data_IF_365026535984
#
_entry.id   IF_365026535984
#
_cell.length_a   1.000
_cell.length_b   1.000
_cell.length_c   1.000
_cell.angle_alpha   90.00
_cell.angle_beta   90.00
_cell.angle_gamma   90.00
#
_symmetry.space_group_name_H-M   'P 1'
#
loop_
_entity.id
_entity.type
_entity.pdbx_description
1 polymer ?
#
# COMPACT_ATOMS: atom_id res chain seq x y z
N UNK A 1 25.64 -10.60 24.71
CA UNK A 1 24.91 -9.99 24.17
C UNK A 1 24.10 -8.81 24.36
N UNK A 2 24.40 -7.80 25.35
CA UNK A 2 23.44 -7.24 26.16
C UNK A 2 22.60 -6.11 25.54
N UNK A 3 21.63 -5.93 24.89
CA UNK A 3 20.76 -5.37 24.08
C UNK A 3 20.78 -3.87 25.08
N UNK A 4 21.36 -3.02 24.34
CA UNK A 4 21.30 -1.63 24.82
C UNK A 4 20.11 -0.90 25.94
N UNK A 5 20.25 -0.76 26.95
CA UNK A 5 18.92 -0.13 27.67
C UNK A 5 18.05 1.18 26.32
N UNK A 6 17.01 0.82 26.45
CA UNK A 6 16.26 1.83 25.59
C UNK A 6 16.18 3.04 26.59
N UNK A 7 16.29 4.48 25.96
CA UNK A 7 17.01 5.65 26.96
C UNK A 7 15.28 6.11 27.17
N UNK A 8 14.87 6.14 28.11
CA UNK A 8 13.46 7.04 28.37
C UNK A 8 13.24 8.35 28.10
N UNK A 9 13.22 8.94 26.46
CA UNK A 9 13.05 9.86 25.85
C UNK A 9 11.52 10.59 26.04
N UNK A 10 11.85 11.33 26.70
CA UNK A 10 10.64 12.41 26.85
C UNK A 10 9.82 12.38 26.21
N UNK A 11 8.20 12.29 26.46
CA UNK A 11 7.05 11.61 25.31
C UNK A 11 6.94 12.94 24.27
N UNK A 12 7.19 13.73 24.71
CA UNK A 12 7.39 15.16 23.93
C UNK A 12 8.19 15.25 22.72
N UNK A 13 9.55 14.37 23.29
CA UNK A 13 10.41 14.32 22.66
C UNK A 13 10.71 13.18 21.51
N UNK A 14 9.92 12.45 21.54
CA UNK A 14 9.59 11.13 21.39
C UNK A 14 8.54 11.75 19.81
N UNK A 15 7.20 12.29 20.58
CA UNK A 15 6.20 12.65 19.69
C UNK A 15 7.23 13.64 18.05
N UNK A 16 7.93 14.52 18.70
CA UNK A 16 8.98 15.45 17.84
C UNK A 16 9.94 14.40 16.84
N UNK A 17 10.26 13.68 17.01
CA UNK A 17 11.21 12.75 16.69
C UNK A 17 10.07 12.19 15.45
N UNK A 18 9.19 11.34 16.11
CA UNK A 18 7.76 10.54 15.28
C UNK A 18 7.66 11.59 13.87
N UNK A 19 7.58 13.10 13.86
CA UNK A 19 7.00 14.23 12.89
C UNK A 19 8.18 14.13 12.49
N UNK A 20 9.38 13.94 12.60
CA UNK A 20 11.06 14.64 11.65
C UNK A 20 10.75 12.90 10.57
N UNK A 21 10.73 11.94 11.27
CA UNK A 21 10.59 10.54 10.57
C UNK A 21 9.95 10.16 9.63
N UNK A 22 7.86 10.89 9.90
CA UNK A 22 7.00 10.34 8.85
C UNK A 22 7.30 11.42 7.69
N UNK A 23 7.87 12.88 7.89
CA UNK A 23 7.87 14.12 7.21
C UNK A 23 9.74 13.18 6.37
N UNK A 24 10.54 12.69 6.27
CA UNK A 24 11.29 11.65 6.30
C UNK A 24 10.88 10.66 4.71
N UNK A 25 10.20 9.87 5.37
CA UNK A 25 9.23 8.84 4.72
C UNK A 25 8.14 9.88 3.55
N UNK A 26 7.57 11.12 3.50
CA UNK A 26 7.07 11.64 2.56
C UNK A 26 7.73 12.12 1.73
N UNK A 27 8.70 12.78 2.07
CA UNK A 27 9.67 13.45 0.85
C UNK A 27 10.47 11.97 0.30
N UNK A 28 10.70 11.38 0.93
CA UNK A 28 11.24 9.68 0.22
C UNK A 28 12.87 9.90 0.41
N UNK A 29 13.14 10.66 1.35
CA UNK A 29 14.63 10.51 2.27
C UNK A 29 14.60 9.72 3.22
N UNK A 30 13.46 8.73 3.54
CA UNK A 30 13.94 7.61 4.14
C UNK A 30 14.63 6.48 3.79
N UNK A 31 14.68 5.86 4.56
CA UNK A 31 15.70 4.43 3.79
C UNK A 31 13.92 3.26 3.71
N UNK A 32 13.01 4.10 4.26
CA UNK A 32 11.56 3.09 3.97
C UNK A 32 11.23 3.82 3.02
N UNK A 33 10.57 2.39 2.12
CA UNK A 33 10.93 2.19 0.18
C UNK A 33 8.83 2.79 0.49
N UNK A 34 8.05 3.52 1.20
CA UNK A 34 6.70 3.22 1.01
C UNK A 34 6.53 4.99 1.50
N UNK A 35 6.03 5.77 0.52
CA UNK A 35 5.82 7.24 0.55
C UNK A 35 5.04 7.79 1.73
N UNK A 36 3.69 7.03 2.00
CA UNK A 36 3.49 6.78 2.96
C UNK A 36 3.33 5.92 3.99
N UNK A 37 3.58 5.94 5.18
CA UNK A 37 4.03 5.31 6.76
C UNK A 37 2.17 4.22 6.80
N UNK A 38 2.38 3.14 6.88
CA UNK A 38 1.60 2.59 7.40
C UNK A 38 1.20 1.95 8.50
N UNK A 39 0.36 1.71 9.33
CA UNK A 39 -0.05 1.52 10.48
C UNK A 39 0.90 0.09 11.16
N UNK A 40 0.41 -0.57 9.45
CA UNK A 40 0.85 -2.26 10.18
C UNK A 40 2.23 -2.23 10.41
N UNK A 41 3.32 -1.55 9.08
CA UNK A 41 4.86 -1.37 8.97
C UNK A 41 5.34 -0.54 9.97
N UNK A 42 4.23 0.41 10.32
CA UNK A 42 5.19 1.85 10.37
C UNK A 42 6.18 1.46 12.04
N UNK A 43 5.68 1.02 12.91
CA UNK A 43 6.01 0.76 14.25
C UNK A 43 7.56 -0.11 13.76
N UNK A 44 7.99 -1.22 13.32
CA UNK A 44 8.98 -1.88 13.09
C UNK A 44 10.03 -1.53 12.19
N UNK A 45 9.82 -0.51 11.93
CA UNK A 45 10.53 0.25 10.87
C UNK A 45 11.04 1.94 10.98
N UNK A 46 9.67 2.69 11.65
CA UNK A 46 10.13 3.80 11.84
C UNK A 46 10.01 4.00 13.71
N UNK A 47 8.97 3.47 14.48
CA UNK A 47 9.30 4.09 15.50
C UNK A 47 10.00 2.97 16.61
N UNK A 48 10.23 1.73 16.07
CA UNK A 48 10.57 0.96 16.94
C UNK A 48 11.70 1.30 18.20
N UNK A 49 12.70 1.74 17.89
CA UNK A 49 13.62 2.48 18.88
C UNK A 49 13.21 3.99 19.39
N UNK A 50 11.85 4.71 19.09
CA UNK A 50 11.46 5.92 19.94
C UNK A 50 10.07 5.16 20.29
N UNK A 51 9.35 4.15 20.34
CA UNK A 51 7.91 3.88 21.22
C UNK A 51 8.09 2.53 21.19
N UNK A 52 8.23 2.84 22.81
CA UNK A 52 8.21 1.39 23.87
C UNK A 52 7.41 0.56 23.21
N UNK A 53 5.89 0.72 23.02
CA UNK A 53 4.65 -0.35 22.39
C UNK A 53 4.12 -0.08 21.34
N UNK A 54 3.54 -0.72 20.70
CA UNK A 54 2.99 -0.23 19.50
C UNK A 54 1.61 0.64 20.16
N UNK A 55 0.76 0.43 21.35
CA UNK A 55 0.18 1.04 22.01
C UNK A 55 0.47 2.54 22.16
N UNK A 56 1.74 2.46 22.51
CA UNK A 56 2.09 4.00 22.71
C UNK A 56 2.08 4.78 21.62
N UNK A 57 2.61 3.77 20.62
CA UNK A 57 2.66 4.45 18.90
C UNK A 57 1.70 5.20 18.34
N UNK A 58 0.62 4.12 18.52
CA UNK A 58 -1.09 5.21 18.09
C UNK A 58 -1.56 6.00 18.99
N UNK A 59 -1.14 6.10 20.63
CA UNK A 59 -1.69 6.87 21.45
C UNK A 59 -0.94 8.45 20.85
N UNK A 60 0.47 8.29 20.39
CA UNK A 60 1.25 9.42 19.69
C UNK A 60 0.78 10.10 18.18
N UNK A 61 0.44 8.91 17.75
CA UNK A 61 0.02 9.23 16.49
C UNK A 61 -1.27 9.98 16.22
N UNK A 62 -2.70 9.30 17.34
CA UNK A 62 -4.06 10.02 17.27
C UNK A 62 -3.59 11.74 18.28
N UNK A 63 -2.36 11.83 19.32
CA UNK A 63 -2.29 13.25 19.13
C UNK A 63 -1.68 13.70 18.14
N UNK A 64 -1.22 13.46 17.44
CA UNK A 64 -0.46 14.05 16.54
C UNK A 64 -1.65 14.37 15.36
N UNK A 65 -2.68 13.34 15.46
CA UNK A 65 -3.55 13.70 14.00
C UNK A 65 -4.44 14.61 14.64
N UNK A 66 -5.38 14.77 16.29
CA UNK A 66 -5.22 15.95 16.76
C UNK A 66 -5.08 17.31 16.98
N UNK A 67 -3.82 17.07 17.06
CA UNK A 67 -2.42 18.62 16.56
C UNK A 67 -2.16 18.93 15.40
N UNK A 68 -3.56 18.38 14.69
CA UNK A 68 -2.89 18.95 12.67
C UNK A 68 -1.52 18.87 12.32
N UNK A 69 -0.83 17.83 13.10
CA UNK A 69 0.54 17.68 12.50
C UNK A 69 0.65 16.54 11.37
N UNK A 70 -0.28 15.80 11.48
CA UNK A 70 -0.64 14.85 10.44
C UNK A 70 -1.95 14.65 10.26
N UNK A 71 -2.09 13.67 8.98
CA UNK A 71 -3.28 13.42 8.56
C UNK A 71 -3.36 11.85 8.62
N UNK A 72 -4.24 11.35 9.25
CA UNK A 72 -4.55 9.81 8.29
C UNK A 72 -5.46 9.80 7.22
N UNK A 73 -5.22 8.70 6.57
CA UNK A 73 -5.76 7.48 5.62
C UNK A 73 -6.42 6.61 6.31
N UNK A 74 -7.38 6.30 6.09
CA UNK A 74 -8.01 5.17 6.26
C UNK A 74 -7.89 3.95 4.99
N UNK A 75 -6.18 3.36 4.82
CA UNK A 75 -6.00 2.83 3.26
C UNK A 75 -6.82 1.44 3.03
N UNK A 76 -7.17 0.66 3.97
CA UNK A 76 -8.17 -0.48 4.09
C UNK A 76 -9.28 -0.21 5.64
N UNK A 77 -10.48 -0.71 4.99
CA UNK A 77 -11.53 -0.48 5.97
C UNK A 77 -11.67 -1.80 6.70
N UNK A 78 -12.07 -1.49 7.79
CA UNK A 78 -12.50 -2.52 9.26
C UNK A 78 -13.52 -3.31 8.44
N UNK A 79 -13.27 -4.76 8.45
CA UNK A 79 -14.10 -5.77 7.70
C UNK A 79 -14.43 -6.76 9.40
N UNK A 80 -15.16 -6.47 10.51
CA UNK A 80 -15.33 -7.12 11.70
C UNK A 80 -16.35 -8.66 11.37
N UNK A 81 -16.63 -8.72 9.81
CA UNK A 81 -16.80 -10.25 9.28
C UNK A 81 -15.99 -10.91 9.15
N UNK A 82 -14.75 -10.80 8.95
CA UNK A 82 -13.84 -11.47 8.45
C UNK A 82 -12.43 -11.00 9.04
N UNK A 83 -12.37 -10.37 10.35
CA UNK A 83 -11.55 -10.03 11.57
C UNK A 83 -9.86 -9.63 10.61
N UNK A 84 -10.29 -8.46 9.81
CA UNK A 84 -9.39 -7.66 9.58
C UNK A 84 -9.27 -6.66 10.20
N UNK A 85 -7.90 -6.00 10.82
CA UNK A 85 -7.84 -5.07 11.14
C UNK A 85 -7.43 -3.64 10.32
N UNK A 86 -8.32 -2.54 10.38
CA UNK A 86 -8.25 -1.10 9.86
C UNK A 86 -6.72 -0.76 9.37
N UNK A 87 -6.50 -0.47 7.95
CA UNK A 87 -5.16 -0.25 8.01
C UNK A 87 -4.52 1.41 7.84
N UNK A 88 -4.10 2.22 8.34
CA UNK A 88 -3.92 3.68 8.36
C UNK A 88 -2.63 3.99 7.76
N UNK A 89 -2.72 4.96 6.94
CA UNK A 89 -1.54 5.80 6.46
C UNK A 89 -1.55 7.35 7.15
N UNK A 90 -0.24 7.27 7.27
CA UNK A 90 -0.08 8.97 7.92
C UNK A 90 0.81 9.63 6.52
N UNK A 91 -0.01 10.94 6.85
CA UNK A 91 0.92 12.14 6.15
C UNK A 91 1.09 13.46 7.05
N UNK A 92 2.37 13.98 6.64
CA UNK A 92 2.54 15.51 7.35
C UNK A 92 1.23 16.53 6.76
N UNK A 93 1.02 17.16 7.48
CA UNK A 93 -0.17 17.98 7.30
C UNK A 93 0.83 19.39 7.12
N UNK A 94 1.37 19.19 5.58
CA UNK A 94 2.08 20.94 4.93
C UNK A 94 1.71 20.99 3.33
N UNK A 95 1.48 21.92 3.40
CA UNK A 95 1.25 21.94 1.68
C UNK A 95 2.01 21.22 0.57
N UNK A 96 3.22 21.53 0.95
CA UNK A 96 4.31 21.17 -0.09
C UNK A 96 4.71 19.88 -0.22
N UNK A 97 4.35 19.10 0.91
CA UNK A 97 4.53 17.39 1.14
C UNK A 97 3.09 16.97 0.84
N UNK A 98 1.75 17.55 0.98
CA UNK A 98 0.73 17.06 0.56
C UNK A 98 0.42 16.68 -1.32
N UNK A 99 0.96 17.97 -1.68
CA UNK A 99 0.80 18.32 -2.75
C UNK A 99 1.87 17.77 -4.00
N UNK A 100 3.09 17.18 -3.32
CA UNK A 100 3.82 16.66 -3.71
C UNK A 100 3.47 14.18 -4.20
N UNK A 101 3.00 14.73 -2.73
CA UNK A 101 2.05 13.08 -2.91
C UNK A 101 1.20 12.62 -2.87
N UNK A 102 0.25 13.69 -3.58
CA UNK A 102 -1.22 13.93 -4.47
C UNK A 102 -0.54 13.72 -5.79
N UNK A 103 0.59 14.41 -5.81
CA UNK A 103 0.76 14.19 -7.72
C UNK A 103 1.47 12.55 -7.87
N UNK A 104 2.07 12.19 -7.06
CA UNK A 104 2.62 11.03 -7.14
C UNK A 104 1.24 9.65 -7.17
N UNK A 105 0.20 10.17 -6.46
CA UNK A 105 -0.63 9.29 -5.84
C UNK A 105 -1.48 9.12 -7.16
N UNK A 106 -1.83 10.68 -7.86
CA UNK A 106 -2.35 10.09 -9.00
C UNK A 106 -1.59 9.62 -10.03
N UNK A 107 -0.76 9.76 -10.56
CA UNK A 107 -0.07 8.84 -11.06
C UNK A 107 0.21 7.53 -10.98
N UNK A 108 0.28 6.94 -9.96
CA UNK A 108 -0.08 5.82 -9.43
C UNK A 108 -1.50 5.48 -9.23
N UNK A 109 -2.69 6.01 -9.54
CA UNK A 109 -3.84 5.65 -9.59
C UNK A 109 -4.29 5.58 -11.38
N UNK A 110 -3.76 6.35 -12.05
CA UNK A 110 -3.50 6.24 -13.60
C UNK A 110 -3.09 5.15 -13.97
N UNK A 111 -1.29 4.73 -13.75
CA UNK A 111 -0.69 3.17 -13.72
C UNK A 111 -1.97 2.05 -12.92
N UNK A 112 -2.46 2.28 -11.70
CA UNK A 112 -3.39 1.16 -11.64
C UNK A 112 -4.62 0.78 -12.64
N UNK A 113 -5.16 1.50 -13.08
CA UNK A 113 -6.09 2.11 -13.64
C UNK A 113 -5.63 1.30 -15.41
N UNK A 114 -4.74 1.92 -15.56
CA UNK A 114 -4.38 0.72 -17.10
C UNK A 114 -3.87 -0.23 -16.51
N UNK A 115 -3.71 -0.93 -15.45
CA UNK A 115 -3.02 -2.07 -15.72
C UNK A 115 -4.37 -3.10 -15.80
N UNK A 116 -5.54 -2.37 -14.81
CA UNK A 116 -6.93 -3.24 -14.72
C UNK A 116 -7.45 -3.08 -15.85
N UNK A 117 -7.80 -2.04 -16.58
CA UNK A 117 -8.67 -1.91 -17.86
C UNK A 117 -7.97 -1.54 -19.11
N UNK A 118 -6.40 -2.02 -18.75
CA UNK A 118 -5.35 -2.23 -20.19
C UNK A 118 -6.21 -0.51 -20.78
N UNK A 119 -6.11 0.43 -20.41
CA UNK A 119 -7.33 1.77 -20.92
C UNK A 119 -6.68 2.98 -19.95
N UNK A 120 -5.96 3.88 -20.86
CA UNK A 120 -5.02 5.05 -20.32
C UNK A 120 -6.64 6.29 -20.56
N UNK A 121 -7.28 7.04 -18.80
CA UNK A 121 -7.90 7.54 -19.29
C UNK A 121 -6.96 8.77 -17.87
N UNK A 122 -7.72 10.02 -18.02
CA UNK A 122 -7.03 10.90 -17.23
C UNK A 122 -7.61 11.07 -15.29
N UNK A 123 -6.90 11.23 -14.54
CA UNK A 123 -7.51 11.32 -12.95
C UNK A 123 -8.64 11.63 -12.88
N UNK A 124 -9.11 12.66 -13.37
CA UNK A 124 -10.67 13.44 -12.83
C UNK A 124 -11.74 12.47 -13.52
N UNK A 125 -11.45 11.99 -14.92
CA UNK A 125 -12.22 11.10 -15.46
C UNK A 125 -12.17 9.49 -14.96
N UNK A 126 -11.39 9.30 -14.25
CA UNK A 126 -11.43 7.88 -13.76
C UNK A 126 -11.92 8.20 -12.23
N UNK A 127 -11.57 9.02 -11.28
CA UNK A 127 -12.62 9.15 -10.88
C UNK A 127 -14.02 9.31 -10.60
N UNK A 128 -14.51 10.14 -11.55
CA UNK A 128 -15.90 10.00 -11.99
C UNK A 128 -16.82 8.61 -12.33
N UNK A 129 -16.05 7.96 -12.82
CA UNK A 129 -16.37 6.43 -13.16
C UNK A 129 -16.55 5.48 -12.05
N UNK A 130 -15.11 5.72 -11.22
CA UNK A 130 -14.84 4.66 -10.32
C UNK A 130 -15.31 5.51 -8.89
N UNK A 131 -15.64 6.42 -8.61
CA UNK A 131 -16.05 6.62 -7.25
C UNK A 131 -17.75 6.37 -7.18
N UNK A 132 -18.31 6.30 -7.54
CA UNK A 132 -20.01 5.86 -7.20
C UNK A 132 -19.44 4.25 -6.89
N UNK A 133 -18.72 3.78 -7.46
CA UNK A 133 -18.24 2.60 -7.39
C UNK A 133 -17.33 2.14 -6.27
N UNK A 134 -16.65 3.33 -5.59
CA UNK A 134 -15.48 2.88 -4.62
C UNK A 134 -15.93 1.50 -3.70
N UNK A 135 -17.06 1.19 -3.22
CA UNK A 135 -17.11 0.33 -2.19
C UNK A 135 -16.95 -1.50 -2.75
N UNK A 136 -17.13 -1.18 -4.12
CA UNK A 136 -16.95 -2.92 -4.84
C UNK A 136 -15.29 -2.55 -4.83
N UNK A 137 -14.18 -1.36 -5.41
CA UNK A 137 -13.03 -1.63 -5.42
C UNK A 137 -12.40 -1.45 -4.01
N UNK A 138 -12.92 -1.27 -3.01
CA UNK A 138 -12.47 -1.66 -1.45
C UNK A 138 -11.37 -2.50 -1.34
N UNK A 139 -10.09 -2.08 -0.33
CA UNK A 139 -9.01 -3.36 -0.52
C UNK A 139 -8.10 -3.51 -1.23
N UNK A 140 -8.82 -3.06 -2.68
CA UNK A 140 -8.06 -3.50 -4.11
C UNK A 140 -7.20 -2.51 -4.70
N UNK A 141 -6.05 -2.50 -5.12
CA UNK A 141 -4.97 -1.92 -5.35
C UNK A 141 -5.39 -0.92 -5.97
N UNK A 142 -6.18 -0.91 -7.40
CA UNK A 142 -7.15 0.51 -7.57
C UNK A 142 -7.67 1.10 -6.42
N UNK A 143 -8.59 0.75 -5.85
CA UNK A 143 -9.25 1.23 -4.79
C UNK A 143 -8.81 2.07 -3.61
N UNK A 144 -6.90 1.48 -3.32
CA UNK A 144 -6.09 1.85 -2.05
C UNK A 144 -5.77 3.00 -3.23
N UNK A 145 -5.37 2.98 -4.42
CA UNK A 145 -4.88 4.53 -4.86
C UNK A 145 -5.92 5.59 -5.25
N UNK A 146 -7.23 5.43 -5.68
CA UNK A 146 -8.32 6.20 -5.74
C UNK A 146 -8.41 6.54 -4.47
N UNK A 147 -8.53 6.03 -3.26
CA UNK A 147 -8.80 6.76 -2.11
C UNK A 147 -7.58 7.50 -1.80
N UNK A 148 -6.19 7.27 -1.52
CA UNK A 148 -5.26 7.64 -1.46
C UNK A 148 -5.61 9.37 -2.22
N UNK A 149 -5.52 9.32 -3.52
CA UNK A 149 -5.65 10.03 -4.28
C UNK A 149 -6.49 11.53 -4.30
N UNK A 150 -7.98 10.88 -4.16
CA UNK A 150 -9.49 11.85 -3.98
C UNK A 150 -8.76 12.07 -1.80
N UNK A 151 -8.18 11.59 -1.01
CA UNK A 151 -8.33 12.17 0.20
C UNK A 151 -6.95 12.98 0.28
N UNK A 152 -6.20 13.00 -0.66
CA UNK A 152 -4.53 14.22 -0.32
C UNK A 152 -5.24 14.94 -1.32
N UNK A 153 -5.97 14.70 -2.32
CA UNK A 153 -7.04 16.07 -3.04
C UNK A 153 -7.88 16.51 -2.21
N UNK A 154 -8.56 16.11 -1.14
CA UNK A 154 -9.33 16.43 0.03
C UNK A 154 -8.42 17.39 1.09
N UNK A 155 -7.15 16.62 1.43
CA UNK A 155 -6.30 17.55 2.83
C UNK A 155 -5.73 18.93 1.94
N UNK A 156 -5.49 18.88 0.92
CA UNK A 156 -4.47 19.78 -0.11
C UNK A 156 -5.90 20.76 0.05
N UNK A 157 -7.23 20.49 -0.13
CA UNK A 157 -7.94 21.69 -0.48
C UNK A 157 -7.89 22.35 1.22
N UNK A 158 -8.40 21.51 2.44
CA UNK A 158 -8.91 21.50 3.52
C UNK A 158 -6.85 22.75 4.04
N UNK A 159 -6.16 21.95 3.72
CA UNK A 159 -4.90 23.12 4.54
C UNK A 159 -5.00 24.50 3.42
N UNK A 160 -5.32 24.61 2.07
CA UNK A 160 -6.06 26.03 1.59
C UNK A 160 -6.83 26.61 2.03
N UNK A 161 -7.80 26.13 2.60
CA UNK A 161 -9.58 26.68 2.97
C UNK A 161 -8.88 27.22 4.60
N UNK A 162 -8.29 26.02 5.23
CA UNK A 162 -8.20 26.56 6.75
C UNK A 162 -6.82 26.25 7.38
N UNK A 163 -6.18 27.23 6.59
CA UNK A 163 -4.70 27.84 6.49
C UNK A 163 -4.21 27.69 8.45
N UNK A 164 -5.04 28.70 8.57
CA UNK A 164 -4.74 29.01 10.29
C UNK A 164 -4.48 28.29 11.07
N UNK A 165 -5.38 26.80 11.26
CA UNK A 165 -5.37 25.92 11.64
C UNK A 165 -4.02 24.84 11.57
N UNK A 166 -3.70 25.02 10.58
CA UNK A 166 -2.17 24.13 10.16
C UNK A 166 -0.66 25.35 10.34
N UNK A 167 -1.03 26.60 10.69
CA UNK A 167 0.14 27.09 11.36
C UNK A 167 1.21 26.70 12.61
N UNK A 168 2.06 26.88 12.76
CA UNK A 168 3.09 26.02 13.07
C UNK A 168 2.80 26.44 15.25
N UNK A 169 1.92 27.67 15.16
CA UNK A 169 1.39 28.03 16.44
C UNK A 169 0.50 27.64 17.28
N UNK A 170 -0.62 27.23 15.65
CA UNK A 170 -1.84 26.57 16.56
C UNK A 170 -1.53 24.99 16.53
N UNK A 171 -0.67 24.21 16.15
CA UNK A 171 -0.32 22.94 16.08
C UNK A 171 0.37 22.82 17.51
N UNK A 172 1.04 23.88 17.76
CA UNK A 172 2.29 23.69 19.16
C UNK A 172 1.65 24.00 20.40
N UNK A 173 0.73 24.94 20.32
CA UNK A 173 -0.50 25.44 21.19
C UNK A 173 -1.93 23.96 21.45
N UNK A 174 -2.31 23.83 20.27
CA UNK A 174 -3.09 22.43 20.53
C UNK A 174 -2.18 21.34 21.35
N UNK A 175 -1.17 21.16 20.62
CA UNK A 175 0.01 19.50 21.12
C UNK A 175 0.01 20.30 22.50
N UNK A 176 0.22 21.24 23.29
CA UNK A 176 0.10 21.42 24.46
C UNK A 176 -0.86 21.26 25.39
N UNK A 177 -2.25 21.64 24.67
CA UNK A 177 -3.80 21.24 25.41
C UNK A 177 -3.78 19.87 25.64
N UNK A 178 -3.36 18.91 24.35
CA UNK A 178 -3.66 17.97 24.61
C UNK A 178 -2.50 16.66 25.32
N UNK A 179 -1.38 17.38 25.63
CA UNK A 179 -0.66 17.00 26.32
C UNK A 179 -0.79 18.07 27.96
N UNK A 180 -1.51 17.71 28.79
CA UNK A 180 -1.56 18.80 30.00
C UNK A 180 -0.89 17.79 30.84
N UNK A 181 0.55 18.74 31.42
CA UNK A 181 1.46 18.24 32.14
C UNK A 181 1.95 16.33 32.49
N UNK A 182 2.71 16.09 31.83
CA UNK A 182 4.07 15.64 32.38
C UNK A 182 5.29 15.80 31.84
N UNK A 183 5.85 16.73 31.13
CA UNK A 183 6.91 16.69 30.24
C UNK A 183 7.60 18.08 29.98
N UNK A 184 6.96 19.48 30.77
CA UNK A 184 6.99 20.74 30.87
C UNK A 184 8.10 21.44 31.61
N UNK A 185 8.57 20.71 32.52
CA UNK A 185 9.40 21.51 33.77
C UNK A 185 10.70 21.07 33.16
N UNK A 186 11.40 20.44 32.55
CA UNK A 186 12.81 20.51 32.66
C UNK A 186 13.54 21.31 31.24
N UNK A 187 13.09 22.37 30.54
CA UNK A 187 13.25 23.13 29.43
C UNK A 187 13.46 24.28 29.23
N UNK A 188 12.77 24.96 30.41
CA UNK A 188 12.55 26.64 30.61
C UNK A 188 13.15 26.52 32.28
N UNK A 189 14.30 26.31 32.98
CA UNK A 189 14.70 27.68 33.75
C UNK A 189 16.00 27.49 33.07
N UNK A 190 16.37 28.33 32.70
CA UNK A 190 17.59 29.06 32.43
C UNK A 190 17.96 30.75 32.17
N UNK A 191 16.88 31.54 32.37
CA UNK A 191 17.32 33.16 32.34
C UNK A 191 16.68 33.59 33.82
N UNK A 192 17.96 34.71 34.26
CA UNK A 192 18.40 35.84 33.90
C UNK A 192 19.75 36.45 33.33
N UNK A 193 20.10 37.08 31.97
CA UNK A 193 21.39 37.75 32.39
C UNK A 193 21.60 38.67 31.24
N UNK A 194 21.06 40.31 30.88
CA UNK A 194 21.01 41.45 30.87
C UNK A 194 21.77 41.43 29.57
N UNK A 195 21.32 42.62 28.61
CA UNK A 195 22.15 43.80 27.93
C UNK A 195 21.58 44.10 26.40
N UNK A 196 20.52 44.70 26.65
CA UNK A 196 20.77 46.38 26.17
C UNK A 196 21.24 46.78 25.00
N UNK A 197 20.78 47.15 24.01
CA UNK A 197 20.87 48.36 23.23
C UNK A 197 20.10 48.32 21.94
N UNK A 198 19.15 49.03 21.76
CA UNK A 198 19.05 49.69 20.61
C UNK A 198 19.80 50.47 19.32
N UNK A 199 18.97 50.55 18.02
CA UNK A 199 18.09 51.20 17.50
C UNK A 199 17.75 51.42 16.01
N UNK A 200 17.14 51.66 15.27
CA UNK A 200 17.00 52.33 13.99
C UNK A 200 17.98 52.70 13.16
N UNK A 201 17.47 52.34 11.98
CA UNK A 201 17.69 53.50 10.50
C UNK A 201 17.12 52.69 9.54
N UNK A 202 16.04 53.79 8.85
CA UNK A 202 15.53 53.26 8.33
C UNK A 202 16.12 54.09 6.58
N UNK A 203 16.13 53.16 5.40
CA UNK A 203 16.01 54.11 4.12
C UNK A 203 15.76 53.07 3.02
N UNK A 204 14.73 53.48 1.65
CA UNK A 204 14.07 52.92 0.98
C UNK A 204 15.04 52.90 -0.51
N UNK A 205 15.37 52.27 -1.09
CA UNK A 205 14.43 52.35 -3.02
C UNK A 205 15.83 52.64 -3.65
N UNK A 206 15.87 52.27 -4.41
CA UNK A 206 15.92 52.56 -6.04
C UNK A 206 16.23 51.18 -7.03
N UNK A 207 14.84 51.17 -7.74
CA UNK A 207 15.01 51.05 -9.21
C UNK A 207 15.88 50.41 -10.22
N UNK A 208 15.66 49.56 -11.03
CA UNK A 208 16.64 48.74 -11.99
C UNK A 208 15.27 48.19 -12.84
N UNK A 209 14.97 48.50 -13.45
CA UNK A 209 14.37 47.97 -14.75
C UNK A 209 14.93 46.37 -15.57
N UNK A 210 14.68 45.58 -16.24
CA UNK A 210 14.24 45.66 -17.21
C UNK A 210 13.79 44.14 -17.53
N UNK A 211 12.09 43.74 -18.37
CA UNK A 211 11.89 42.30 -19.34
C UNK A 211 11.76 43.63 -20.46
N UNK A 212 10.89 42.76 -21.56
CA UNK A 212 10.66 41.30 -22.44
C UNK A 212 11.42 40.79 -23.61
N UNK A 213 10.78 39.72 -23.97
CA UNK A 213 10.29 38.89 -24.97
C UNK A 213 11.03 38.18 -26.32
N UNK A 214 10.59 37.13 -26.87
CA UNK A 214 10.26 36.71 -28.45
C UNK A 214 11.70 35.55 -28.62
N UNK A 215 11.26 34.46 -28.95
CA UNK A 215 11.32 33.36 -29.81
C UNK A 215 12.20 33.70 -31.64
N UNK A 216 11.91 32.86 -32.46
CA UNK A 216 11.58 31.66 -32.88
C UNK A 216 12.92 30.31 -33.37
N UNK A 217 12.47 29.17 -33.67
CA UNK A 217 13.11 28.70 -35.30
C UNK A 217 14.30 28.01 -35.13
N UNK A 218 14.41 26.88 -35.23
CA UNK A 218 13.38 25.50 -35.78
C UNK A 218 14.52 24.45 -36.68
N UNK A 219 14.17 23.29 -37.17
CA UNK A 219 14.51 21.82 -37.95
C UNK A 219 14.85 20.81 -37.38
N UNK A 220 14.09 19.72 -37.21
CA UNK A 220 13.85 18.65 -37.71
C UNK A 220 14.70 17.65 -37.14
N UNK A 221 14.63 16.19 -37.69
CA UNK A 221 13.68 15.02 -37.91
C UNK A 221 14.94 13.98 -38.11
N UNK A 222 14.19 12.75 -37.82
CA UNK A 222 14.32 11.25 -38.43
C UNK A 222 13.18 10.31 -37.31
N UNK A 223 12.69 9.12 -38.22
CA UNK A 223 11.82 8.51 -37.91
C UNK A 223 12.86 7.14 -38.58
N UNK A 224 12.03 6.23 -37.75
CA UNK A 224 11.50 4.71 -38.31
C UNK A 224 11.56 3.62 -37.31
N UNK A 225 10.80 2.69 -37.50
CA UNK A 225 9.99 1.87 -37.63
C UNK A 225 10.21 0.26 -37.46
N UNK A 226 9.53 -0.63 -37.31
CA UNK A 226 9.88 -1.91 -37.77
C UNK A 226 8.59 -2.80 -36.84
N UNK A 227 7.75 -3.42 -37.60
CA UNK A 227 6.23 -4.00 -37.05
C UNK A 227 6.77 -5.91 -37.27
N UNK A 228 5.26 -6.37 -36.06
CA UNK A 228 4.78 -8.07 -36.83
C UNK A 228 5.48 -9.01 -36.52
N UNK A 229 5.01 -9.88 -35.38
CA UNK A 229 3.95 -11.05 -36.15
C UNK A 229 3.83 -12.03 -34.56
N UNK A 230 2.64 -12.27 -34.48
CA UNK A 230 2.28 -14.22 -34.28
C UNK A 230 0.48 -13.36 -33.92
N UNK A 231 -0.10 -14.31 -34.92
CA UNK A 231 -1.83 -14.64 -35.04
C UNK A 231 -1.24 -15.82 -34.65
N UNK A 232 -1.89 -16.45 -33.65
CA UNK A 232 -2.23 -17.97 -33.24
C UNK A 232 -4.19 -18.23 -33.46
N UNK A 233 -3.65 -19.13 -33.59
CA UNK A 233 -5.71 -19.76 -34.48
C UNK A 233 -6.31 -19.67 -33.83
N UNK A 234 -8.00 -19.14 -33.89
CA UNK A 234 -9.31 -19.11 -33.40
C UNK A 234 -9.79 -20.32 -33.56
N UNK A 235 -9.25 -21.38 -33.82
CA UNK A 235 -10.00 -22.81 -33.46
C UNK A 235 -9.27 -23.90 -32.54
N UNK A 236 -8.33 -23.79 -32.25
CA UNK A 236 -7.09 -24.39 -31.28
C UNK A 236 -7.58 -24.19 -29.97
N UNK A 237 -8.57 -22.87 -29.65
CA UNK A 237 -8.46 -22.43 -28.28
C UNK A 237 -9.83 -23.22 -28.03
N UNK A 238 -11.12 -23.32 -28.40
CA UNK A 238 -12.20 -23.86 -28.11
C UNK A 238 -11.85 -25.20 -26.94
N UNK A 239 -11.49 -26.09 -26.93
CA UNK A 239 -11.38 -27.69 -26.30
C UNK A 239 -10.34 -27.30 -25.51
N UNK A 240 -8.85 -26.39 -25.62
CA UNK A 240 -8.02 -26.34 -24.72
C UNK A 240 -8.65 -24.85 -23.55
N UNK A 241 -9.90 -24.18 -23.97
CA UNK A 241 -11.04 -23.16 -22.90
C UNK A 241 -11.77 -24.16 -22.57
N UNK A 242 -12.57 -25.22 -22.82
CA UNK A 242 -13.44 -25.74 -22.49
C UNK A 242 -12.87 -26.57 -21.27
N UNK A 243 -11.38 -26.98 -21.16
CA UNK A 243 -11.03 -27.46 -19.84
C UNK A 243 -10.31 -27.00 -19.01
N UNK A 244 -9.86 -25.55 -19.51
CA UNK A 244 -9.67 -24.21 -18.87
C UNK A 244 -10.24 -23.48 -18.04
N UNK A 245 -11.85 -24.01 -18.08
CA UNK A 245 -12.85 -22.92 -18.27
C UNK A 245 -13.49 -23.38 -16.85
N UNK A 246 -12.82 -22.69 -16.10
CA UNK A 246 -13.68 -22.95 -14.51
C UNK A 246 -14.52 -22.80 -14.16
N UNK A 247 -15.30 -23.66 -13.44
CA UNK A 247 -16.61 -23.82 -12.70
C UNK A 247 -16.83 -22.66 -11.62
N UNK A 248 -16.91 -21.15 -12.31
CA UNK A 248 -16.79 -20.03 -11.23
C UNK A 248 -18.48 -19.91 -10.39
N UNK A 249 -18.94 -21.28 -10.70
CA UNK A 249 -21.13 -20.98 -10.02
C UNK A 249 -20.18 -20.92 -7.90
N UNK A 250 -21.29 -20.78 -7.49
CA UNK A 250 -21.31 -20.51 -6.18
C UNK A 250 -20.50 -20.11 -5.35
N UNK A 251 -19.86 -20.47 -4.13
CA UNK A 251 -19.13 -19.30 -3.26
C UNK A 251 -17.97 -19.80 -3.57
N UNK A 252 -17.20 -20.52 -4.30
CA UNK A 252 -15.74 -20.78 -4.62
C UNK A 252 -15.62 -19.70 -5.84
N UNK A 253 -16.44 -19.51 -6.62
CA UNK A 253 -15.96 -18.33 -7.43
C UNK A 253 -16.27 -17.15 -7.03
N UNK A 254 -17.22 -16.69 -6.20
CA UNK A 254 -17.14 -15.62 -5.57
C UNK A 254 -15.83 -15.35 -4.85
N UNK A 255 -15.25 -16.22 -4.39
CA UNK A 255 -13.95 -15.99 -3.43
C UNK A 255 -12.69 -16.15 -4.44
N UNK A 256 -12.89 -17.05 -5.72
CA UNK A 256 -11.69 -16.77 -6.52
C UNK A 256 -11.53 -15.17 -7.24
N UNK A 257 -12.83 -14.65 -7.43
CA UNK A 257 -12.72 -13.24 -8.09
C UNK A 257 -12.25 -12.54 -7.46
N UNK A 258 -12.54 -12.59 -5.55
CA UNK A 258 -12.39 -11.50 -4.86
C UNK A 258 -10.84 -11.47 -4.28
N UNK A 259 -10.43 -12.87 -4.84
CA UNK A 259 -8.94 -13.22 -3.71
C UNK A 259 -7.70 -13.56 -4.90
N UNK A 260 -8.38 -14.05 -5.78
CA UNK A 260 -7.61 -15.54 -6.63
C UNK A 260 -7.30 -17.13 -6.49
N UNK A 261 -7.10 -17.65 -7.40
CA UNK A 261 -7.01 -18.58 -6.97
C UNK A 261 -5.92 -19.21 -5.85
N UNK A 262 -4.76 -18.55 -6.56
CA UNK A 262 -3.44 -19.29 -5.79
C UNK A 262 -3.66 -18.42 -3.94
N UNK A 263 -4.40 -17.71 -3.70
CA UNK A 263 -4.39 -17.03 -2.60
C UNK A 263 -5.28 -18.36 -1.62
N UNK A 264 -6.45 -18.48 -2.32
CA UNK A 264 -7.41 -19.37 -1.64
C UNK A 264 -6.30 -20.63 -1.61
N UNK A 265 -5.78 -20.97 -2.43
CA UNK A 265 -4.91 -22.81 -2.11
C UNK A 265 -3.63 -22.76 -1.00
N UNK A 266 -3.13 -21.27 -1.08
CA UNK A 266 -2.64 -21.13 0.10
C UNK A 266 -3.04 -20.77 1.52
N UNK A 267 -4.51 -20.71 1.37
CA UNK A 267 -4.73 -20.78 2.64
C UNK A 267 -5.54 -22.23 3.22
N UNK A 268 -5.91 -22.54 1.99
CA UNK A 268 -6.33 -24.31 2.47
C UNK A 268 -5.11 -24.92 2.72
N UNK A 269 -4.02 -24.74 2.29
CA UNK A 269 -2.57 -25.32 2.46
C UNK A 269 -1.97 -25.38 3.87
N UNK A 270 -2.70 -23.99 4.45
CA UNK A 270 -2.19 -23.50 6.04
C UNK A 270 -2.99 -24.34 6.80
N UNK A 271 -4.48 -24.38 6.24
CA UNK A 271 -5.22 -24.57 7.20
C UNK A 271 -5.23 -26.49 7.26
N UNK A 272 -4.74 -26.95 6.12
CA UNK A 272 -4.62 -28.32 6.06
C UNK A 272 -5.43 -29.34 5.75
N UNK A 273 -6.46 -28.06 4.96
CA UNK A 273 -7.66 -28.67 4.25
C UNK A 273 -7.35 -29.70 2.78
N UNK A 274 -6.65 -30.51 2.97
CA UNK A 274 -6.03 -30.59 1.55
C UNK A 274 -7.58 -32.19 0.84
N UNK A 275 -8.65 -32.07 2.03
CA UNK A 275 -9.27 -32.67 0.90
C UNK A 275 -10.74 -31.66 0.22
N UNK A 276 -10.23 -30.74 1.00
CA UNK A 276 -11.44 -29.56 -0.02
C UNK A 276 -10.34 -29.03 -1.27
N UNK A 277 -9.57 -28.81 -1.31
CA UNK A 277 -8.52 -29.00 -2.31
C UNK A 277 -8.91 -29.65 -3.90
N UNK A 278 -8.92 -31.10 -2.80
CA UNK A 278 -8.94 -31.85 -3.78
C UNK A 278 -10.23 -32.11 -4.54
N UNK A 279 -11.53 -32.14 -4.08
CA UNK A 279 -12.73 -31.73 -4.21
C UNK A 279 -13.09 -30.38 -5.21
N UNK A 280 -12.21 -29.20 -5.07
CA UNK A 280 -12.13 -28.37 -6.32
C UNK A 280 -11.38 -28.30 -7.26
N UNK A 281 -10.13 -29.44 -7.49
CA UNK A 281 -9.76 -29.84 -8.51
C UNK A 281 -10.67 -30.84 -9.57
N UNK A 282 -11.43 -31.79 -8.62
CA UNK A 282 -12.12 -32.69 -9.25
C UNK A 282 -13.45 -31.98 -9.65
N UNK A 283 -14.14 -31.35 -9.24
CA UNK A 283 -14.93 -30.22 -9.59
C UNK A 283 -14.62 -29.57 -10.73
N UNK A 284 -13.40 -29.48 -10.92
CA UNK A 284 -12.80 -28.47 -11.87
C UNK A 284 -12.73 -27.03 -11.93
N UNK A 285 -13.56 -26.67 -10.22
CA UNK A 285 -12.90 -25.22 -9.91
C UNK A 285 -11.52 -24.85 -9.32
N UNK A 286 -10.79 -25.62 -9.86
CA UNK A 286 -9.56 -25.45 -10.07
C UNK A 286 -8.47 -26.01 -11.67
N UNK A 287 -8.69 -25.30 -12.79
CA UNK A 287 -8.46 -25.98 -13.76
C UNK A 287 -7.21 -25.66 -14.79
N UNK A 288 -6.51 -24.09 -14.39
CA UNK A 288 -5.72 -23.51 -14.67
C UNK A 288 -4.84 -24.74 -14.59
N UNK A 289 -3.40 -24.97 -15.53
CA UNK A 289 -2.68 -25.12 -15.47
C UNK A 289 -1.66 -24.91 -14.27
N UNK A 290 -0.98 -23.50 -14.17
CA UNK A 290 -0.43 -22.45 -13.44
C UNK A 290 -0.32 -22.71 -12.01
N UNK A 291 -1.85 -22.94 -11.95
CA UNK A 291 -2.12 -23.40 -10.05
C UNK A 291 -2.35 -24.77 -9.71
N UNK A 292 -2.38 -25.54 -10.78
CA UNK A 292 -2.15 -27.18 -10.27
C UNK A 292 -0.93 -27.65 -10.46
N UNK A 293 0.12 -26.61 -11.27
CA UNK A 293 1.76 -26.44 -10.72
C UNK A 293 1.83 -25.77 -9.55
N UNK A 294 1.12 -24.83 -8.93
CA UNK A 294 1.48 -24.56 -7.53
C UNK A 294 0.78 -25.02 -6.79
N UNK A 295 0.07 -25.63 -6.79
CA UNK A 295 -0.33 -26.42 -6.05
C UNK A 295 0.32 -28.14 -5.62
N UNK A 296 1.16 -28.36 -6.92
CA UNK A 296 1.91 -29.75 -6.65
C UNK A 296 3.01 -29.38 -5.69
N UNK A 297 3.69 -27.83 -6.60
CA UNK A 297 5.01 -27.50 -5.51
C UNK A 297 5.04 -26.66 -4.57
N UNK A 298 4.00 -26.89 -4.10
CA UNK A 298 3.51 -26.09 -2.59
C UNK A 298 3.40 -27.52 -2.03
N UNK A 299 3.00 -28.74 -2.21
CA UNK A 299 2.82 -29.51 -1.32
C UNK A 299 3.98 -30.38 -0.98
N UNK A 300 5.02 -30.12 -2.34
CA UNK A 300 5.94 -30.65 -2.28
C UNK A 300 7.24 -30.29 -1.21
N UNK A 301 7.20 -28.61 -1.52
CA UNK A 301 7.72 -27.84 0.05
C UNK A 301 6.96 -28.11 1.30
N UNK A 302 5.75 -28.40 1.52
CA UNK A 302 5.76 -28.83 2.78
C UNK A 302 5.65 -30.50 3.00
N UNK A 303 6.56 -31.01 2.10
CA UNK A 303 7.05 -32.78 2.33
C UNK A 303 8.20 -32.51 2.88
N UNK A 304 9.19 -31.36 1.96
CA UNK A 304 10.22 -30.97 2.54
C UNK A 304 10.60 -30.62 3.64
N UNK A 305 9.38 -30.29 4.99
CA UNK A 305 9.96 -29.29 6.00
C UNK A 305 8.57 -30.72 7.12
N UNK A 306 8.56 -32.00 6.91
CA UNK A 306 8.12 -32.76 7.76
C UNK A 306 8.82 -32.88 9.19
N UNK A 307 10.08 -32.42 8.65
CA UNK A 307 10.79 -32.58 10.14
C UNK A 307 10.56 -31.05 11.40
N UNK A 308 9.93 -29.78 10.73
CA UNK A 308 9.86 -28.99 11.57
C UNK A 308 8.18 -28.88 11.96
N UNK A 309 7.35 -29.57 11.51
CA UNK A 309 5.97 -29.74 11.78
C UNK A 309 5.39 -30.84 12.15
N UNK A 310 5.33 -31.45 13.73
CA UNK A 310 4.83 -32.52 13.97
C UNK A 310 3.37 -32.92 12.86
N UNK A 311 2.62 -31.83 13.60
CA UNK A 311 1.34 -31.97 13.03
C UNK A 311 0.92 -32.70 11.23
N UNK A 312 1.75 -32.05 10.50
CA UNK A 312 1.64 -32.48 9.11
C UNK A 312 1.89 -33.97 8.57
N UNK A 313 2.19 -34.34 9.82
CA UNK A 313 2.60 -35.84 10.16
C UNK A 313 1.17 -37.07 9.87
N UNK A 314 0.33 -36.01 10.54
CA UNK A 314 -1.09 -36.73 10.56
C UNK A 314 -2.18 -36.68 9.42
N UNK A 315 -1.48 -35.58 8.33
CA UNK A 315 -1.88 -35.69 7.21
C UNK A 315 -1.25 -36.26 5.87
N UNK A 316 -0.35 -37.19 6.03
CA UNK A 316 0.28 -37.63 5.16
C UNK A 316 -0.08 -38.22 3.98
N UNK A 317 -1.17 -39.14 4.54
CA UNK A 317 -2.08 -39.75 3.35
C UNK A 317 -2.91 -38.75 2.46
N UNK A 318 -3.34 -37.50 3.18
CA UNK A 318 -4.25 -36.60 2.40
C UNK A 318 -3.53 -35.85 1.29
N UNK A 319 -2.13 -35.69 2.03
CA UNK A 319 -1.47 -34.91 1.10
C UNK A 319 -1.01 -36.20 -0.21
N UNK A 320 -0.89 -37.22 -0.36
CA UNK A 320 -0.45 -37.82 -1.05
C UNK A 320 -1.43 -38.30 -1.83
N UNK A 321 -2.59 -38.22 -1.75
CA UNK A 321 -3.93 -37.97 -2.60
C UNK A 321 -3.86 -36.82 -3.49
N UNK A 322 -3.88 -36.00 -2.97
CA UNK A 322 -4.01 -34.32 -3.30
C UNK A 322 -2.85 -34.22 -4.38
N UNK A 323 -1.45 -34.48 -4.40
CA UNK A 323 -0.48 -34.61 -5.45
C UNK A 323 -0.75 -35.77 -6.17
N UNK A 324 -0.88 -36.67 -6.12
CA UNK A 324 -2.46 -37.52 -7.10
C UNK A 324 -2.97 -37.12 -7.76
N UNK A 325 -3.83 -36.81 -7.58
CA UNK A 325 -5.28 -36.24 -7.81
C UNK A 325 -4.49 -34.83 -9.03
N UNK A 326 -4.10 -33.80 -8.38
CA UNK A 326 -3.12 -33.21 -8.81
C UNK A 326 -2.31 -33.47 -10.16
N UNK A 327 -1.44 -33.95 -10.05
CA UNK A 327 -0.81 -34.82 -11.24
C UNK A 327 -1.65 -35.52 -12.78
N UNK A 328 -2.53 -36.16 -12.05
CA UNK A 328 -3.22 -36.63 -12.98
C UNK A 328 -3.97 -35.70 -14.12
N UNK A 329 -4.22 -34.88 -13.08
CA UNK A 329 -5.19 -33.13 -14.08
C UNK A 329 -4.38 -32.27 -14.87
N UNK A 330 -3.00 -32.50 -14.33
CA UNK A 330 -1.52 -31.99 -15.28
C UNK A 330 -1.78 -32.64 -16.46
N UNK A 331 -1.47 -34.07 -15.97
CA UNK A 331 -1.40 -34.79 -17.18
C UNK A 331 -2.52 -34.72 -18.64
N UNK A 332 -3.87 -34.66 -17.83
CA UNK A 332 -4.18 -34.74 -18.61
C UNK A 332 -4.47 -33.40 -19.56
N UNK A 333 -4.20 -32.30 -19.34
CA UNK A 333 -3.87 -31.49 -19.97
C UNK A 333 -2.68 -31.10 -20.69
N UNK A 334 -1.23 -31.80 -20.39
CA UNK A 334 -0.60 -32.17 -21.39
C UNK A 334 -0.72 -33.30 -22.43
N UNK A 335 -1.51 -34.31 -22.78
CA UNK A 335 -1.91 -35.02 -23.45
C UNK A 335 -2.76 -34.35 -24.71
N UNK A 336 -3.37 -33.74 -24.01
CA UNK A 336 -4.23 -33.01 -24.52
C UNK A 336 -3.57 -31.64 -25.44
N UNK A 337 -2.70 -30.89 -24.93
CA UNK A 337 -1.46 -30.25 -25.74
C UNK A 337 -0.71 -30.80 -26.75
N UNK A 338 -0.39 -31.65 -26.44
CA UNK A 338 0.22 -32.73 -27.09
C UNK A 338 -0.58 -33.54 -28.14
N UNK A 339 -1.58 -33.79 -28.16
CA UNK A 339 -3.10 -34.33 -29.48
C UNK A 339 -2.89 -32.77 -30.25
N UNK A 340 -3.18 -31.36 -30.05
CA UNK A 340 -3.02 -30.43 -30.41
C UNK A 340 -1.93 -29.68 -31.42
N UNK A 341 -0.89 -30.07 -30.57
CA UNK A 341 0.68 -30.00 -31.76
C UNK A 341 1.22 -30.92 -32.64
N UNK A 342 0.45 -32.11 -32.95
CA UNK A 342 0.50 -33.15 -33.56
C UNK A 342 -0.56 -32.56 -34.90
#
# INVERSE_FOLDING_TARGET
MAKPPKKVTSDYVAIMEMIGRIREANTGKSSYNEPIPISDTCYNHLFADICESRDKMFYYLRILAESHYIFSIHLIEEDAAHDLEGVYGYVIAEAAIVDSLKESSIRGLEAAYEQQFYKRDSYEKIIRELLPQARIYNNTPIGRSLNMAVMLQQYSNVLRVDFEEYTDSWKKDKLRELMPSESILDAESGDPGSGDYTDEDEFASSNGKSSPAADPMEAESLAAEGDATSRSRAVDSVELNQIQEMDRRGQWGKAVNKYGVQFLIRIHLRKYEFDKLRSLIRKGNIAHEDDLRFVRDSIRKMEERYHLDPELNRHTKAMAELKRTTQMRINAIFQIKKKLSQ
#
